data_IF_692064994588
#
_entry.id   IF_692064994588
#
_cell.length_a   1.000
_cell.length_b   1.000
_cell.length_c   1.000
_cell.angle_alpha   90.00
_cell.angle_beta   90.00
_cell.angle_gamma   90.00
#
_symmetry.space_group_name_H-M   'P 1'
#
loop_
_entity.id
_entity.type
_entity.pdbx_description
1 polymer ?
#
# COMPACT_ATOMS: atom_id res chain seq x y z
N UNK A 1 -6.72 -16.32 -36.48
CA UNK A 1 -5.69 -15.17 -35.92
C UNK A 1 -5.52 -13.78 -36.34
N UNK A 2 -6.52 -12.81 -35.76
CA UNK A 2 -6.40 -11.82 -35.47
C UNK A 2 -5.26 -11.14 -35.46
N UNK A 3 -4.24 -10.78 -36.24
CA UNK A 3 -2.65 -10.44 -36.07
C UNK A 3 -2.89 -8.62 -35.84
N UNK A 4 -2.98 -8.10 -34.45
CA UNK A 4 -2.73 -6.86 -34.28
C UNK A 4 -1.98 -5.69 -34.52
N UNK A 5 -2.20 -4.88 -34.96
CA UNK A 5 -1.35 -4.02 -35.98
C UNK A 5 -0.31 -2.89 -34.72
N UNK A 6 0.01 -3.28 -33.72
CA UNK A 6 0.80 -2.86 -32.81
C UNK A 6 1.57 -3.88 -32.80
N UNK A 7 2.89 -3.61 -33.26
CA UNK A 7 3.32 -4.97 -33.43
C UNK A 7 3.89 -5.89 -32.03
N UNK A 8 3.69 -6.85 -31.60
CA UNK A 8 4.12 -7.32 -30.81
C UNK A 8 5.69 -7.16 -30.34
N UNK A 9 6.26 -6.32 -29.47
CA UNK A 9 7.26 -5.82 -29.34
C UNK A 9 7.90 -6.97 -29.05
N UNK A 10 8.95 -7.43 -28.96
CA UNK A 10 9.33 -8.70 -28.76
C UNK A 10 10.55 -7.68 -27.80
N UNK A 11 9.63 -8.27 -26.03
CA UNK A 11 10.41 -7.90 -25.30
C UNK A 11 12.09 -8.54 -25.10
N UNK A 12 12.10 -9.36 -26.00
CA UNK A 12 13.42 -10.57 -26.30
C UNK A 12 15.12 -9.65 -26.39
N UNK A 13 14.44 -8.03 -26.19
CA UNK A 13 16.42 -7.35 -26.03
C UNK A 13 16.07 -6.26 -24.73
N UNK A 14 15.42 -6.79 -23.60
CA UNK A 14 15.42 -6.18 -22.86
C UNK A 14 16.22 -6.95 -21.93
N UNK A 15 17.64 -6.70 -21.49
CA UNK A 15 18.51 -7.59 -20.66
C UNK A 15 17.81 -8.02 -19.30
N UNK A 16 18.68 -10.09 -19.78
CA UNK A 16 18.38 -10.28 -18.79
C UNK A 16 18.74 -9.92 -17.16
N UNK A 17 17.61 -9.85 -16.48
CA UNK A 17 18.25 -9.63 -14.87
C UNK A 17 19.17 -10.87 -14.87
N UNK A 18 20.69 -10.75 -14.43
CA UNK A 18 20.95 -11.91 -14.19
C UNK A 18 21.56 -12.11 -12.78
N UNK A 19 21.55 -13.33 -12.00
CA UNK A 19 21.64 -13.11 -10.78
C UNK A 19 23.50 -13.17 -10.43
N UNK A 20 23.75 -12.46 -9.14
CA UNK A 20 25.07 -11.86 -9.05
C UNK A 20 25.63 -13.52 -8.80
N UNK A 21 26.56 -13.63 -9.37
CA UNK A 21 27.05 -14.70 -9.76
C UNK A 21 27.73 -15.50 -8.22
N UNK A 22 27.98 -14.87 -7.12
CA UNK A 22 27.97 -15.07 -5.82
C UNK A 22 27.02 -15.71 -4.35
N UNK A 23 26.12 -15.89 -5.51
CA UNK A 23 25.10 -16.51 -4.47
C UNK A 23 24.59 -15.94 -2.62
N UNK A 24 25.59 -14.93 -2.79
CA UNK A 24 24.85 -13.63 -1.55
C UNK A 24 23.29 -13.28 -2.07
N UNK A 25 22.43 -13.75 -2.24
CA UNK A 25 21.08 -12.90 -2.27
C UNK A 25 21.00 -13.09 -0.87
N UNK A 26 20.51 -11.20 -0.17
CA UNK A 26 19.95 -10.93 0.73
C UNK A 26 18.70 -11.74 1.11
N UNK A 27 18.85 -12.83 1.83
CA UNK A 27 17.74 -13.80 2.46
C UNK A 27 17.49 -12.27 3.93
N UNK A 28 16.57 -11.36 3.76
CA UNK A 28 16.28 -11.11 5.10
C UNK A 28 15.83 -12.06 5.58
N UNK A 29 15.77 -12.46 6.90
CA UNK A 29 15.46 -13.43 7.77
C UNK A 29 14.06 -13.20 7.73
N UNK A 30 13.34 -14.68 6.88
CA UNK A 30 11.78 -14.81 7.50
C UNK A 30 11.00 -14.94 8.51
N UNK A 31 11.72 -14.83 9.61
CA UNK A 31 10.86 -15.23 10.67
C UNK A 31 10.03 -14.04 11.53
N UNK A 32 9.97 -12.56 10.93
CA UNK A 32 8.82 -11.74 11.37
C UNK A 32 7.80 -11.32 10.98
N UNK A 33 8.12 -11.21 9.14
CA UNK A 33 6.78 -11.19 8.28
C UNK A 33 5.44 -11.82 8.96
N UNK A 34 4.41 -10.59 9.01
CA UNK A 34 3.32 -11.24 8.95
C UNK A 34 2.51 -11.27 7.51
N UNK A 35 2.00 -13.08 7.47
CA UNK A 35 1.91 -13.49 6.42
C UNK A 35 0.40 -12.56 6.10
N UNK A 36 -0.32 -12.29 4.79
CA UNK A 36 -1.41 -11.79 4.17
C UNK A 36 -2.35 -12.95 4.62
N UNK A 37 -3.41 -12.86 5.60
CA UNK A 37 -4.67 -13.22 5.26
C UNK A 37 -5.28 -12.65 4.01
N UNK A 38 -6.46 -13.56 2.77
CA UNK A 38 -7.19 -13.04 2.45
C UNK A 38 -8.43 -13.73 2.46
N UNK A 39 -9.75 -12.92 2.21
CA UNK A 39 -10.99 -13.61 1.31
C UNK A 39 -11.15 -14.00 0.06
N UNK A 40 -9.90 -14.11 -0.36
CA UNK A 40 -10.24 -14.21 -2.17
C UNK A 40 -10.87 -15.80 -1.72
N UNK A 41 -11.58 -16.21 -2.67
CA UNK A 41 -11.91 -17.37 -2.87
C UNK A 41 -11.86 -18.66 -3.82
N UNK A 42 -12.11 -17.75 -4.81
CA UNK A 42 -11.55 -18.11 -6.42
C UNK A 42 -10.55 -17.69 -7.13
N UNK A 43 -9.37 -17.96 -7.49
CA UNK A 43 -8.22 -17.85 -8.42
C UNK A 43 -8.91 -18.25 -9.83
N UNK A 44 -9.39 -17.89 -10.90
CA UNK A 44 -9.82 -18.10 -12.16
C UNK A 44 -9.09 -17.64 -13.49
N UNK A 45 -8.88 -18.66 -14.71
CA UNK A 45 -8.47 -17.77 -15.85
C UNK A 45 -9.07 -16.90 -16.35
N UNK A 46 -7.96 -16.17 -16.65
CA UNK A 46 -9.13 -14.72 -17.83
C UNK A 46 -8.64 -15.04 -18.97
N UNK A 47 -9.45 -15.75 -19.50
CA UNK A 47 -9.59 -16.49 -20.74
C UNK A 47 -9.89 -15.22 -21.98
N UNK A 48 -10.46 -14.33 -21.34
CA UNK A 48 -10.60 -12.86 -22.97
C UNK A 48 -9.36 -11.83 -22.75
N UNK A 49 -8.52 -12.26 -21.60
CA UNK A 49 -7.52 -11.24 -21.37
C UNK A 49 -6.78 -10.71 -22.89
N UNK A 50 -6.55 -11.63 -23.49
CA UNK A 50 -5.73 -11.47 -24.26
C UNK A 50 -6.17 -10.14 -25.95
N UNK A 51 -8.19 -10.59 -26.27
CA UNK A 51 -8.79 -10.14 -26.84
C UNK A 51 -9.22 -8.34 -26.09
N UNK A 52 -9.45 -8.58 -24.65
CA UNK A 52 -9.75 -7.34 -24.01
C UNK A 52 -8.31 -6.45 -24.09
N UNK A 53 -7.08 -7.00 -23.96
CA UNK A 53 -5.75 -6.15 -24.47
C UNK A 53 -5.74 -5.78 -25.66
N UNK A 54 -6.02 -6.54 -26.47
CA UNK A 54 -6.09 -6.02 -28.05
C UNK A 54 -7.06 -4.72 -28.12
N UNK A 55 -8.92 -5.24 -27.93
CA UNK A 55 -9.78 -4.16 -28.08
C UNK A 55 -9.29 -2.77 -27.21
N UNK A 56 -8.91 -2.88 -26.07
CA UNK A 56 -8.35 -1.38 -25.15
C UNK A 56 -7.42 -0.90 -26.06
N UNK A 57 -6.28 -1.51 -27.01
CA UNK A 57 -5.40 -0.68 -27.45
C UNK A 57 -5.95 -0.11 -29.02
N UNK A 58 -6.73 -0.88 -29.62
CA UNK A 58 -7.10 -0.06 -30.97
C UNK A 58 -8.34 0.63 -30.44
N UNK A 59 -8.81 1.07 -29.65
CA UNK A 59 -10.05 2.09 -29.29
C UNK A 59 -8.95 2.87 -28.60
N UNK A 60 -7.61 2.82 -28.17
CA UNK A 60 -6.71 3.83 -27.52
C UNK A 60 -5.88 4.66 -29.10
N UNK A 61 -6.10 3.65 -29.79
CA UNK A 61 -4.75 4.16 -31.27
C UNK A 61 -5.87 5.00 -32.10
N UNK A 62 -7.31 4.38 -32.28
CA UNK A 62 -8.59 4.76 -32.84
C UNK A 62 -9.02 6.44 -32.52
N UNK A 63 -8.70 6.49 -31.06
CA UNK A 63 -9.47 7.70 -30.38
C UNK A 63 -8.18 8.91 -30.73
N UNK A 64 -6.62 8.69 -31.14
CA UNK A 64 -5.39 9.25 -31.38
C UNK A 64 -5.44 9.42 -32.82
N UNK A 65 -6.31 8.65 -33.84
CA UNK A 65 -5.85 8.67 -35.03
C UNK A 65 -4.49 8.08 -35.47
N UNK A 66 -4.01 7.10 -34.48
CA UNK A 66 -2.45 6.82 -34.67
C UNK A 66 -2.84 5.86 -35.55
N UNK A 67 -1.45 5.65 -37.06
CA UNK A 67 -1.56 4.30 -38.00
C UNK A 67 -0.59 3.58 -37.20
N UNK A 68 -0.70 1.79 -37.21
CA UNK A 68 -0.09 1.17 -36.58
C UNK A 68 1.20 1.06 -36.91
N UNK A 69 1.66 1.62 -37.86
CA UNK A 69 3.62 1.47 -38.70
C UNK A 69 3.95 2.62 -37.40
N UNK A 70 3.65 3.15 -36.93
CA UNK A 70 4.12 4.40 -36.29
C UNK A 70 5.02 4.61 -34.74
N UNK A 71 5.18 3.53 -34.10
CA UNK A 71 5.80 3.32 -32.58
C UNK A 71 7.67 3.33 -33.28
N UNK A 72 8.27 4.53 -33.15
CA UNK A 72 9.41 4.59 -32.95
C UNK A 72 9.85 4.72 -31.84
N UNK A 73 9.69 3.46 -30.85
CA UNK A 73 10.52 3.75 -29.29
C UNK A 73 12.16 3.55 -29.42
N UNK A 74 12.31 4.79 -29.37
CA UNK A 74 14.02 4.91 -29.56
C UNK A 74 14.20 4.70 -28.73
N UNK A 75 14.74 3.07 -28.22
CA UNK A 75 15.95 2.44 -27.62
C UNK A 75 17.01 2.75 -26.79
N UNK A 76 17.22 2.85 -26.06
CA UNK A 76 18.59 3.05 -25.30
C UNK A 76 19.04 1.20 -24.62
N UNK A 77 19.93 0.41 -25.35
CA UNK A 77 19.99 -0.94 -24.96
C UNK A 77 20.37 -1.12 -23.24
N UNK A 78 19.33 -1.66 -22.94
CA UNK A 78 19.76 -1.90 -21.48
C UNK A 78 20.74 -3.08 -21.52
N UNK A 79 22.24 -2.82 -21.04
CA UNK A 79 22.69 -3.82 -20.57
C UNK A 79 22.39 -4.54 -19.54
N UNK A 80 22.64 -6.32 -19.84
CA UNK A 80 22.84 -7.24 -18.83
C UNK A 80 22.85 -6.60 -17.45
N UNK A 81 22.02 -6.18 -16.52
CA UNK A 81 22.26 -5.44 -15.39
C UNK A 81 22.15 -7.18 -14.01
N UNK A 82 23.22 -7.37 -13.17
CA UNK A 82 23.19 -8.06 -12.05
C UNK A 82 22.38 -7.56 -11.18
N UNK A 83 21.68 -8.44 -10.76
CA UNK A 83 20.69 -8.22 -9.81
C UNK A 83 20.65 -9.10 -8.55
N UNK A 84 21.02 -8.83 -7.51
CA UNK A 84 20.93 -9.35 -6.46
C UNK A 84 20.01 -9.41 -5.25
N UNK A 85 19.32 -8.54 -5.45
CA UNK A 85 17.81 -7.95 -4.30
C UNK A 85 16.64 -7.74 -5.38
N UNK A 86 15.02 -7.54 -4.63
CA UNK A 86 14.21 -7.13 -4.65
C UNK A 86 14.68 -5.60 -5.22
N UNK A 87 15.11 -4.36 -4.76
CA UNK A 87 15.33 -3.37 -5.05
C UNK A 87 15.78 -3.34 -6.64
N UNK A 88 16.54 -4.01 -6.88
CA UNK A 88 17.66 -3.92 -7.82
C UNK A 88 17.10 -4.51 -9.04
N UNK A 89 16.14 -5.65 -9.03
CA UNK A 89 14.74 -5.46 -9.67
C UNK A 89 13.50 -4.48 -10.26
N UNK A 90 13.69 -3.70 -9.22
CA UNK A 90 12.69 -2.91 -9.49
C UNK A 90 13.49 -1.64 -9.97
N UNK A 91 14.37 -1.35 -9.87
CA UNK A 91 15.35 -0.16 -10.58
C UNK A 91 15.37 -0.51 -11.87
N UNK A 92 15.91 -2.17 -12.36
CA UNK A 92 16.01 -2.59 -13.77
C UNK A 92 14.55 -2.50 -14.66
N UNK A 93 13.22 -3.21 -13.89
CA UNK A 93 12.02 -2.64 -14.30
C UNK A 93 11.42 -1.08 -14.81
N UNK A 94 12.08 -0.26 -14.29
CA UNK A 94 11.67 0.94 -14.27
C UNK A 94 12.10 1.63 -15.61
N UNK A 95 13.50 1.18 -16.22
CA UNK A 95 14.05 1.39 -17.15
C UNK A 95 13.81 0.70 -18.06
N UNK A 96 13.58 -0.82 -18.01
CA UNK A 96 13.78 -2.12 -19.17
C UNK A 96 12.21 -1.87 -19.56
N UNK A 97 11.08 -2.21 -18.63
CA UNK A 97 9.80 -2.14 -19.19
C UNK A 97 8.91 -0.88 -18.38
N UNK A 98 8.91 0.03 -17.72
CA UNK A 98 7.87 1.32 -17.39
C UNK A 98 8.01 2.27 -18.32
N UNK A 99 8.99 2.53 -18.51
CA UNK A 99 8.97 3.53 -19.32
C UNK A 99 9.00 3.92 -20.90
N UNK A 100 9.21 2.58 -21.46
CA UNK A 100 8.57 2.06 -22.44
C UNK A 100 6.92 2.02 -22.73
N UNK A 101 6.86 1.55 -21.61
CA UNK A 101 5.34 1.05 -21.56
C UNK A 101 4.35 2.93 -21.32
N UNK A 102 5.38 3.67 -20.31
CA UNK A 102 4.51 5.47 -20.75
C UNK A 102 4.63 5.77 -21.45
N UNK A 103 5.82 5.42 -22.36
CA UNK A 103 6.26 6.03 -23.66
C UNK A 103 5.15 5.56 -25.04
N UNK A 104 4.19 4.38 -24.94
CA UNK A 104 3.50 3.64 -25.19
C UNK A 104 2.45 4.50 -24.87
N UNK A 105 1.73 4.41 -23.85
CA UNK A 105 0.46 5.25 -23.41
C UNK A 105 0.46 6.68 -23.76
N UNK A 106 1.56 7.56 -23.47
CA UNK A 106 1.56 9.13 -24.26
C UNK A 106 1.25 9.27 -25.25
N UNK A 107 1.89 8.10 -26.20
CA UNK A 107 1.49 8.01 -27.38
C UNK A 107 0.47 7.58 -27.83
N UNK A 108 -0.62 7.13 -27.50
CA UNK A 108 -1.83 6.78 -26.97
C UNK A 108 -3.13 7.82 -26.66
N UNK A 109 -2.31 8.53 -26.26
CA UNK A 109 -2.95 10.20 -25.66
C UNK A 109 -3.34 9.81 -24.04
N UNK A 110 -2.74 8.94 -23.61
CA UNK A 110 -2.94 8.54 -21.77
C UNK A 110 -1.48 9.46 -21.17
N UNK A 111 -2.06 10.18 -20.45
CA UNK A 111 -0.99 10.55 -19.29
C UNK A 111 -0.98 10.21 -17.96
N UNK A 112 0.33 9.67 -17.85
CA UNK A 112 0.18 9.24 -16.62
C UNK A 112 1.49 8.36 -16.59
N UNK A 113 1.98 7.27 -14.74
CA UNK A 113 3.18 7.08 -15.41
C UNK A 113 3.31 6.51 -13.71
N UNK A 114 4.24 5.10 -14.00
CA UNK A 114 4.25 4.10 -12.89
C UNK A 114 5.49 4.82 -12.11
N UNK A 115 5.14 5.00 -10.73
CA UNK A 115 5.79 5.50 -10.00
C UNK A 115 5.84 4.35 -8.08
N UNK A 116 7.38 4.64 -7.85
CA UNK A 116 6.61 3.78 -6.74
C UNK A 116 6.38 4.60 -5.54
N UNK A 117 5.21 4.22 -4.71
CA UNK A 117 4.77 5.26 -3.52
C UNK A 117 5.92 6.27 -2.74
N UNK A 118 7.45 5.87 -2.29
CA UNK A 118 8.20 6.59 -1.54
C UNK A 118 8.11 7.95 -1.94
N UNK A 119 7.95 8.69 -0.98
CA UNK A 119 8.56 10.46 -0.93
C UNK A 119 7.08 11.43 -2.09
N UNK A 120 5.80 10.25 -2.05
CA UNK A 120 4.29 11.49 -2.40
C UNK A 120 3.54 10.77 -1.75
N UNK A 121 2.86 11.55 -1.30
CA UNK A 121 1.16 12.02 -0.81
C UNK A 121 0.17 11.20 -1.84
N UNK A 122 0.27 10.03 -1.96
CA UNK A 122 -0.87 9.31 -2.66
C UNK A 122 -2.06 8.92 -1.42
N UNK A 123 -3.24 9.22 -2.77
CA UNK A 123 -4.32 8.46 -1.82
C UNK A 123 -4.41 7.34 -2.07
N UNK A 124 -3.58 6.24 -0.88
CA UNK A 124 -3.17 4.89 -0.96
C UNK A 124 -2.96 4.13 0.61
N UNK A 125 -3.65 3.32 0.76
CA UNK A 125 -3.52 2.51 2.28
C UNK A 125 -2.75 1.13 1.52
N UNK A 126 -1.30 0.61 2.47
CA UNK A 126 -0.33 0.18 2.35
C UNK A 126 0.63 0.59 1.56
N UNK A 127 2.03 -0.16 0.66
CA UNK A 127 2.83 -0.01 -0.11
C UNK A 127 3.33 -0.57 -0.92
N UNK A 128 2.62 -1.10 -1.94
CA UNK A 128 2.83 -1.62 -3.16
C UNK A 128 4.07 -1.19 -3.89
N UNK A 129 5.19 -1.94 -4.85
CA UNK A 129 6.41 -1.49 -4.98
C UNK A 129 6.18 -0.53 -6.28
N UNK A 130 5.13 -0.54 -7.09
CA UNK A 130 4.78 -0.02 -8.01
C UNK A 130 3.25 0.42 -8.24
N UNK A 131 2.87 2.10 -8.63
CA UNK A 131 1.91 2.13 -9.05
C UNK A 131 1.22 2.38 -10.24
N UNK A 132 0.71 2.43 -11.32
CA UNK A 132 -0.03 3.10 -12.42
C UNK A 132 -0.79 4.58 -11.96
N UNK A 133 -0.40 5.76 -12.17
CA UNK A 133 -0.60 6.83 -11.69
C UNK A 133 -1.42 7.65 -12.71
N UNK A 134 -2.72 7.98 -12.78
CA UNK A 134 -3.07 9.07 -13.51
C UNK A 134 -3.12 10.41 -14.10
N UNK A 135 -2.89 10.87 -14.94
CA UNK A 135 -3.11 12.98 -14.75
C UNK A 135 -1.59 13.59 -14.53
N UNK A 136 -1.83 14.72 -14.95
CA UNK A 136 0.02 15.21 -14.62
C UNK A 136 -0.15 15.04 -13.74
N UNK A 137 1.42 15.03 -13.58
CA UNK A 137 2.11 15.45 -11.91
C UNK A 137 2.08 16.94 -11.33
N UNK A 138 1.26 17.92 -11.59
CA UNK A 138 1.01 18.61 -11.17
C UNK A 138 -0.60 19.45 -10.83
N UNK A 139 -1.10 17.90 -11.24
CA UNK A 139 -2.66 17.52 -11.22
C UNK A 139 -2.94 17.18 -9.57
N UNK A 140 -4.20 17.84 -8.80
CA UNK A 140 -4.29 17.56 -7.38
C UNK A 140 -5.06 16.08 -8.12
N UNK A 141 -5.55 15.72 -9.20
CA UNK A 141 -6.42 14.33 -9.32
C UNK A 141 -5.98 13.69 -9.47
N UNK A 142 -4.64 13.03 -9.05
CA UNK A 142 -4.24 12.22 -9.20
C UNK A 142 -4.78 10.65 -8.19
N UNK A 143 -5.30 9.59 -9.30
CA UNK A 143 -5.57 8.79 -8.96
C UNK A 143 -4.64 7.24 -9.52
N UNK A 144 -4.53 6.81 -8.22
CA UNK A 144 -3.94 5.19 -7.98
C UNK A 144 -4.73 4.49 -9.00
N UNK A 145 -4.26 3.52 -9.98
CA UNK A 145 -5.57 2.82 -10.72
C UNK A 145 -5.19 1.68 -11.46
N UNK A 146 -3.70 1.16 -11.18
CA UNK A 146 -3.24 -0.25 -11.15
C UNK A 146 -1.94 -0.10 -10.22
N UNK A 147 -1.98 -1.66 -9.30
CA UNK A 147 -1.34 -2.27 -8.21
C UNK A 147 0.20 -3.03 -8.65
N UNK A 148 1.22 -2.87 -8.77
CA UNK A 148 2.41 -3.58 -9.07
C UNK A 148 3.34 -4.08 -8.18
N UNK A 149 3.37 -5.20 -8.23
CA UNK A 149 4.23 -6.19 -6.94
C UNK A 149 5.56 -6.97 -7.18
N UNK A 150 6.55 -6.49 -7.08
CA UNK A 150 7.56 -7.26 -7.80
C UNK A 150 8.13 -7.92 -6.41
N UNK A 151 8.22 -9.85 -6.88
CA UNK A 151 9.03 -10.08 -6.15
C UNK A 151 10.62 -10.81 -6.95
N UNK A 152 11.32 -11.33 -6.40
CA UNK A 152 12.74 -11.87 -6.55
C UNK A 152 12.14 -13.37 -7.42
N UNK A 153 12.57 -13.58 -8.49
CA UNK A 153 12.03 -15.45 -9.24
C UNK A 153 12.73 -15.94 -8.12
N UNK A 154 14.14 -16.17 -7.60
CA UNK A 154 14.33 -16.82 -6.36
C UNK A 154 13.35 -16.92 -5.14
N UNK A 155 13.17 -15.72 -4.96
CA UNK A 155 11.39 -15.98 -3.49
C UNK A 155 9.65 -16.35 -3.95
N UNK A 156 9.96 -16.46 -5.77
CA UNK A 156 8.50 -16.58 -5.59
C UNK A 156 8.49 -17.37 -7.13
N UNK A 157 8.12 -18.06 -7.01
CA UNK A 157 7.48 -19.23 -8.51
C UNK A 157 6.09 -18.81 -9.28
N UNK A 158 5.67 -18.36 -10.34
CA UNK A 158 4.45 -17.35 -10.10
C UNK A 158 3.89 -18.44 -10.92
N UNK A 159 4.25 -19.72 -12.03
CA UNK A 159 4.05 -20.58 -12.68
C UNK A 159 2.93 -21.54 -12.02
N UNK A 160 3.12 -21.48 -11.35
CA UNK A 160 2.67 -22.64 -9.88
C UNK A 160 1.55 -22.33 -9.08
N UNK A 161 1.34 -20.81 -9.02
CA UNK A 161 0.53 -20.41 -8.36
C UNK A 161 -1.06 -20.72 -8.71
N UNK A 162 -1.71 -20.93 -9.34
CA UNK A 162 -2.60 -21.87 -9.59
C UNK A 162 -3.26 -23.27 -9.17
N UNK A 163 -1.76 -23.97 -9.21
CA UNK A 163 -1.94 -25.11 -8.68
C UNK A 163 -1.71 -24.82 -7.00
N UNK A 164 -0.83 -24.26 -6.61
CA UNK A 164 -0.78 -23.98 -5.12
C UNK A 164 -1.77 -23.11 -4.51
N UNK A 165 -2.53 -21.99 -5.04
CA UNK A 165 -4.08 -21.83 -4.79
C UNK A 165 -5.04 -22.74 -4.35
N UNK A 166 -4.95 -23.94 -5.19
CA UNK A 166 -6.18 -24.98 -5.12
C UNK A 166 -5.45 -26.04 -4.23
N UNK A 167 -4.47 -26.50 -4.04
CA UNK A 167 -3.60 -27.17 -3.21
C UNK A 167 -2.92 -26.49 -1.99
N UNK A 168 -3.06 -27.26 -1.03
CA UNK A 168 -2.46 -27.07 0.24
C UNK A 168 -1.40 -27.16 0.04
N UNK A 169 -0.12 -26.90 -0.60
CA UNK A 169 1.21 -27.20 -1.19
C UNK A 169 2.04 -26.61 0.30
N UNK A 170 3.22 -27.55 0.48
CA UNK A 170 3.45 -26.93 1.86
C UNK A 170 5.43 -26.69 1.73
N UNK A 171 5.62 -26.30 0.53
CA UNK A 171 6.88 -25.95 -0.14
C UNK A 171 6.99 -24.50 0.28
N UNK A 172 8.08 -24.11 0.67
CA UNK A 172 8.28 -22.54 1.20
C UNK A 172 7.87 -21.71 -0.01
N UNK A 173 8.35 -21.99 -1.18
CA UNK A 173 8.61 -21.23 -2.56
C UNK A 173 6.86 -21.17 -3.04
N UNK A 174 6.03 -22.03 -2.87
CA UNK A 174 4.81 -21.96 -2.77
C UNK A 174 4.12 -21.18 -2.09
N UNK A 175 4.14 -21.23 -0.83
CA UNK A 175 3.90 -20.41 0.69
C UNK A 175 4.21 -19.19 -0.12
N UNK A 176 5.63 -18.63 -0.07
CA UNK A 176 5.70 -17.27 -0.44
C UNK A 176 5.04 -16.55 -2.15
N UNK A 177 4.92 -17.59 -2.99
CA UNK A 177 4.39 -16.96 -3.93
C UNK A 177 3.08 -17.04 -4.04
N UNK A 178 2.14 -17.19 -2.94
CA UNK A 178 1.09 -16.98 -2.28
C UNK A 178 0.83 -15.82 -1.49
N UNK A 179 1.37 -16.21 -0.86
CA UNK A 179 1.94 -14.85 -0.32
C UNK A 179 1.62 -13.40 -0.62
N UNK A 180 2.69 -13.47 -1.99
CA UNK A 180 2.37 -12.33 -2.77
C UNK A 180 1.75 -12.38 -3.66
N UNK A 181 0.52 -13.35 -4.11
CA UNK A 181 -0.84 -12.87 -4.58
C UNK A 181 -2.12 -12.53 -3.86
N UNK A 182 -1.77 -12.98 -2.48
CA UNK A 182 -2.55 -12.31 -1.43
C UNK A 182 -2.82 -10.57 -1.03
N UNK A 183 -1.15 -10.75 -1.00
CA UNK A 183 -0.75 -9.40 -0.71
C UNK A 183 -0.94 -8.19 -2.00
N UNK A 184 -0.98 -8.52 -3.03
CA UNK A 184 -1.32 -7.81 -4.20
C UNK A 184 -2.58 -7.56 -4.41
N UNK A 185 -3.22 -8.89 -3.91
CA UNK A 185 -4.64 -8.56 -3.71
C UNK A 185 -5.23 -7.86 -2.92
N UNK A 186 -4.52 -7.78 -2.33
CA UNK A 186 -5.00 -6.99 -0.70
C UNK A 186 -4.67 -5.70 -0.61
N UNK A 187 -3.93 -4.70 -1.58
CA UNK A 187 -3.62 -3.58 -2.14
C UNK A 187 -4.80 -3.29 -2.80
N UNK A 188 -5.00 -4.11 -4.20
CA UNK A 188 -6.05 -4.10 -4.80
C UNK A 188 -7.52 -3.37 -4.68
N UNK A 189 -7.57 -4.05 -3.21
CA UNK A 189 -9.10 -4.14 -2.62
C UNK A 189 -9.34 -3.31 -1.73
N UNK A 190 -8.19 -2.82 -0.24
CA UNK A 190 -8.02 -1.74 0.01
C UNK A 190 -7.63 -0.31 -0.60
N UNK A 191 -7.29 -0.35 -2.25
CA UNK A 191 -7.33 0.71 -2.90
C UNK A 191 -8.58 0.94 -4.25
N UNK A 192 -9.25 0.17 -4.19
CA UNK A 192 -10.50 -0.06 -4.81
C UNK A 192 -9.62 -0.22 -6.35
N UNK A 193 -8.58 -0.91 -6.74
CA UNK A 193 -8.27 -1.16 -8.18
C UNK A 193 -8.77 -2.55 -8.24
N UNK A 194 -9.24 -2.17 -9.94
CA UNK A 194 -9.92 -3.81 -10.48
C UNK A 194 -8.92 -4.35 -10.89
N UNK A 195 -7.37 -3.82 -11.00
CA UNK A 195 -6.56 -4.80 -11.77
C UNK A 195 -5.69 -4.23 -10.95
N UNK A 196 -4.32 -5.25 -10.98
CA UNK A 196 -3.29 -5.36 -10.48
C UNK A 196 -1.95 -6.44 -11.33
N UNK A 197 -0.71 -6.19 -10.88
CA UNK A 197 -0.13 -7.10 -11.80
C UNK A 197 1.41 -7.63 -10.63
N UNK A 198 1.07 -8.60 -10.33
CA UNK A 198 2.47 -9.53 -9.55
C UNK A 198 3.74 -10.16 -10.62
N UNK A 199 4.70 -9.95 -10.60
CA UNK A 199 5.68 -10.02 -11.25
C UNK A 199 6.91 -10.66 -10.45
N UNK A 200 7.33 -11.47 -11.07
CA UNK A 200 9.16 -11.54 -10.69
C UNK A 200 10.02 -11.30 -11.96
N UNK A 201 10.04 -10.61 -12.77
CA UNK A 201 10.86 -10.03 -13.90
C UNK A 201 10.81 -11.03 -15.10
N UNK A 202 10.99 -12.39 -14.66
CA UNK A 202 11.08 -13.13 -15.18
C UNK A 202 9.25 -14.11 -16.17
N UNK A 203 8.49 -13.72 -15.19
CA UNK A 203 7.24 -13.99 -15.23
C UNK A 203 5.63 -13.10 -14.71
N UNK A 204 4.97 -12.95 -15.08
CA UNK A 204 3.49 -12.08 -14.79
C UNK A 204 2.67 -12.55 -14.49
N UNK A 205 1.85 -12.44 -13.44
CA UNK A 205 0.21 -12.74 -13.22
C UNK A 205 -0.20 -11.26 -13.65
N UNK A 206 -1.58 -11.03 -14.70
CA UNK A 206 -2.10 -9.68 -14.96
C UNK A 206 -3.42 -10.19 -14.17
N UNK A 207 -3.82 -9.59 -13.12
CA UNK A 207 -4.90 -9.85 -12.51
C UNK A 207 -6.35 -8.80 -12.53
N UNK A 208 -7.69 -9.54 -12.42
CA UNK A 208 -8.47 -8.88 -12.61
C UNK A 208 -9.68 -9.20 -11.64
N UNK A 209 -9.55 -8.56 -10.19
CA UNK A 209 -10.59 -8.43 -9.57
C UNK A 209 -12.03 -8.92 -10.31
N UNK A 210 -13.00 -9.32 -10.15
CA UNK A 210 -14.58 -9.34 -10.42
C UNK A 210 -15.01 -8.94 -9.36
N UNK A 211 -16.52 -8.13 -9.26
CA UNK A 211 -17.03 -8.49 -8.26
C UNK A 211 -18.51 -8.90 -8.60
N UNK A 212 -18.02 -10.70 -8.45
CA UNK A 212 -19.10 -11.47 -8.36
C UNK A 212 -19.21 -11.49 -6.43
N UNK A 213 -20.52 -12.36 -6.32
CA UNK A 213 -20.99 -12.46 -4.44
C UNK A 213 -19.74 -13.90 -4.27
N UNK A 214 -18.92 -14.56 -4.94
CA UNK A 214 -17.98 -15.40 -4.46
C UNK A 214 -16.54 -14.11 -4.91
N UNK A 215 -15.92 -14.21 -3.92
CA UNK A 215 -14.73 -12.92 -4.24
C UNK A 215 -13.49 -13.72 -5.15
N UNK A 216 -13.61 -12.95 -6.50
CA UNK A 216 -12.94 -14.05 -7.29
C UNK A 216 -11.79 -12.79 -8.02
N UNK A 217 -10.72 -13.71 -8.32
CA UNK A 217 -9.66 -13.39 -8.78
C UNK A 217 -9.52 -13.63 -10.42
N UNK A 218 -9.81 -12.70 -11.06
CA UNK A 218 -8.89 -13.25 -12.50
C UNK A 218 -7.67 -13.28 -13.20
N UNK A 219 -7.10 -14.32 -13.31
CA UNK A 219 -5.33 -14.31 -13.43
C UNK A 219 -5.15 -14.30 -15.42
N UNK A 220 -3.91 -13.94 -15.82
CA UNK A 220 -3.38 -14.18 -17.17
C UNK A 220 -1.61 -14.11 -16.76
N UNK A 221 -1.61 -15.44 -17.17
CA UNK A 221 -0.13 -15.29 -16.78
C UNK A 221 0.96 -15.18 -18.12
N UNK A 222 1.77 -14.39 -17.89
CA UNK A 222 3.06 -14.19 -19.36
C UNK A 222 4.27 -14.06 -18.62
N UNK A 223 5.39 -14.84 -19.52
CA UNK A 223 6.50 -15.60 -19.68
C UNK A 223 7.33 -14.33 -20.37
N UNK A 224 8.65 -13.66 -19.95
CA UNK A 224 8.87 -12.78 -20.69
C UNK A 224 10.11 -13.03 -21.64
N UNK A 225 10.59 -14.85 -21.98
CA UNK A 225 11.68 -14.59 -23.05
C UNK A 225 10.99 -15.90 -23.95
N UNK A 226 9.77 -16.21 -23.51
CA UNK A 226 9.70 -17.58 -24.56
C UNK A 226 9.59 -16.87 -26.58
N UNK A 227 9.86 -17.05 -27.39
CA UNK A 227 9.80 -16.81 -28.57
C UNK A 227 8.49 -16.53 -28.66
N UNK A 228 7.64 -15.88 -29.06
CA UNK A 228 6.14 -16.15 -29.31
C UNK A 228 5.73 -17.65 -30.39
N UNK A 229 5.92 -18.78 -29.35
CA UNK A 229 4.94 -19.99 -29.24
C UNK A 229 3.98 -19.69 -29.33
N UNK A 230 3.09 -21.16 -30.22
CA UNK A 230 1.67 -21.16 -30.17
C UNK A 230 1.12 -20.51 -29.23
N UNK A 231 1.30 -21.09 -27.82
CA UNK A 231 0.72 -20.56 -26.77
C UNK A 231 0.50 -19.37 -25.90
N UNK A 232 1.56 -18.16 -26.60
CA UNK A 232 1.44 -17.29 -25.69
C UNK A 232 1.61 -16.19 -26.57
N UNK A 233 0.12 -15.63 -26.78
CA UNK A 233 -0.84 -14.33 -27.91
C UNK A 233 -0.25 -13.47 -27.93
N UNK A 234 0.46 -13.26 -27.20
CA UNK A 234 0.65 -11.63 -26.13
C UNK A 234 2.61 -11.16 -25.69
N UNK A 235 2.85 -10.11 -26.04
CA UNK A 235 4.06 -9.75 -25.32
C UNK A 235 3.95 -9.06 -24.34
N UNK A 236 4.92 -9.10 -23.18
CA UNK A 236 4.86 -8.48 -21.85
C UNK A 236 4.85 -6.73 -21.82
N UNK A 237 5.53 -6.11 -23.16
CA UNK A 237 4.99 -4.81 -23.40
C UNK A 237 3.80 -4.77 -23.15
N UNK A 238 3.04 -5.35 -24.09
CA UNK A 238 1.50 -5.08 -24.62
C UNK A 238 0.56 -5.98 -23.61
N UNK A 239 0.88 -6.49 -23.20
CA UNK A 239 0.15 -6.80 -21.77
C UNK A 239 -0.08 -5.93 -20.94
N UNK A 240 1.61 -5.08 -20.26
CA UNK A 240 1.77 -4.53 -19.45
C UNK A 240 0.58 -2.89 -20.16
N UNK A 241 0.93 -1.95 -21.35
CA UNK A 241 -0.02 -0.99 -22.23
C UNK A 241 -1.22 -1.61 -21.82
N UNK A 242 -1.50 -2.58 -22.35
CA UNK A 242 -3.19 -3.22 -22.26
C UNK A 242 -4.18 -3.50 -21.05
N UNK A 243 -3.22 -3.50 -19.88
CA UNK A 243 -4.16 -3.64 -18.33
C UNK A 243 -4.02 -2.14 -18.11
N UNK A 244 -3.04 -1.64 -18.48
CA UNK A 244 -2.81 -0.10 -17.99
C UNK A 244 -4.15 0.94 -18.46
N UNK A 245 -4.19 0.50 -19.88
CA UNK A 245 -5.61 1.17 -20.77
C UNK A 245 -6.83 0.73 -20.08
N UNK A 246 -6.92 -0.51 -19.63
CA UNK A 246 -8.03 -1.28 -18.99
C UNK A 246 -8.27 -0.35 -17.81
N UNK A 247 -7.61 -0.27 -16.64
CA UNK A 247 -7.26 0.14 -15.65
C UNK A 247 -7.61 2.24 -15.94
N UNK A 248 -7.40 2.62 -16.75
CA UNK A 248 -7.52 3.55 -17.55
C UNK A 248 -9.32 4.43 -17.47
N UNK A 249 -10.06 3.59 -18.09
CA UNK A 249 -11.22 3.36 -18.54
C UNK A 249 -12.29 2.26 -17.76
N UNK A 250 -11.74 1.16 -16.84
CA UNK A 250 -12.63 0.71 -16.38
C UNK A 250 -11.89 0.88 -14.55
N UNK A 251 -12.11 1.62 -14.02
CA UNK A 251 -11.45 2.21 -12.69
C UNK A 251 -12.62 1.82 -11.73
N UNK A 252 -12.91 0.88 -10.78
CA UNK A 252 -13.92 0.83 -9.82
C UNK A 252 -13.91 2.30 -8.70
N UNK A 253 -14.85 2.45 -7.76
CA UNK A 253 -15.80 3.25 -6.89
C UNK A 253 -16.78 1.88 -6.69
N UNK A 254 -16.58 1.21 -6.20
CA UNK A 254 -17.42 -0.24 -5.63
C UNK A 254 -17.77 0.45 -4.31
N UNK A 255 -18.97 0.64 -3.84
CA UNK A 255 -19.55 0.58 -2.22
C UNK A 255 -18.95 -0.45 -1.60
N UNK A 256 -18.48 -0.66 -0.38
CA UNK A 256 -18.38 -1.77 0.45
C UNK A 256 -19.82 -2.73 1.02
N UNK A 257 -20.38 -3.81 0.71
CA UNK A 257 -21.34 -4.27 1.22
C UNK A 257 -20.74 -5.12 2.04
N UNK A 258 -21.78 -4.72 3.48
CA UNK A 258 -21.27 -5.26 4.77
C UNK A 258 -22.12 -6.42 5.06
N UNK A 259 -20.72 -7.15 5.40
CA UNK A 259 -21.12 -8.83 6.16
C UNK A 259 -21.09 -8.27 7.89
N UNK A 260 -21.90 -9.02 8.53
CA UNK A 260 -22.04 -9.02 10.46
C UNK A 260 -21.16 -9.97 10.78
N UNK A 261 -20.06 -9.10 11.41
CA UNK A 261 -18.98 -10.15 12.08
C UNK A 261 -19.17 -9.25 14.02
N UNK A 262 -19.08 -9.65 14.93
CA UNK A 262 -19.16 -9.01 16.33
C UNK A 262 -17.88 -8.54 16.61
N UNK A 263 -17.17 -7.82 17.22
CA UNK A 263 -16.27 -7.36 17.48
C UNK A 263 -16.32 -7.93 19.07
N UNK A 264 -15.19 -8.27 19.71
CA UNK A 264 -15.25 -8.76 20.90
C UNK A 264 -14.12 -7.73 21.91
N UNK A 265 -14.63 -7.39 23.19
CA UNK A 265 -14.45 -6.08 24.27
C UNK A 265 -13.07 -5.74 24.81
N UNK A 266 -12.29 -5.15 24.85
CA UNK A 266 -10.94 -5.20 25.51
C UNK A 266 -10.96 -5.59 26.77
N UNK A 267 -9.86 -6.55 27.10
CA UNK A 267 -9.56 -7.12 28.69
C UNK A 267 -8.51 -5.69 29.47
N UNK A 268 -8.53 -5.62 30.62
CA UNK A 268 -7.54 -4.14 31.05
C UNK A 268 -6.25 -4.84 30.93
N UNK A 269 -5.21 -3.77 30.84
CA UNK A 269 -4.13 -3.89 31.01
C UNK A 269 -2.90 -4.05 29.79
N UNK A 270 -4.13 -4.36 28.42
CA UNK A 270 -2.77 -4.41 27.32
C UNK A 270 -3.95 -4.35 26.09
N UNK A 271 -3.59 -3.26 25.21
CA UNK A 271 -4.83 -3.40 24.20
C UNK A 271 -4.13 -4.72 22.84
N UNK A 272 -5.25 -5.75 23.19
CA UNK A 272 -5.03 -6.74 21.85
C UNK A 272 -4.99 -5.81 20.54
N UNK A 273 -4.36 -6.88 19.38
CA UNK A 273 -4.39 -6.46 18.17
C UNK A 273 -5.67 -7.64 17.91
N UNK A 274 -6.54 -7.04 17.59
CA UNK A 274 -8.38 -7.63 16.48
C UNK A 274 -8.25 -8.06 15.38
N UNK A 275 -8.41 -9.26 14.67
CA UNK A 275 -8.71 -8.97 13.06
C UNK A 275 -10.03 -7.99 13.19
N UNK A 276 -9.95 -7.50 11.80
CA UNK A 276 -10.29 -6.59 11.39
C UNK A 276 -11.08 -6.84 10.04
N UNK A 277 -12.25 -6.82 9.86
CA UNK A 277 -12.77 -7.23 8.71
C UNK A 277 -12.58 -5.66 7.99
N UNK A 278 -12.30 -5.47 6.47
CA UNK A 278 -12.33 -4.27 5.97
C UNK A 278 -13.18 -3.97 5.48
N UNK A 279 -14.27 -4.67 5.58
CA UNK A 279 -15.58 -4.40 4.36
C UNK A 279 -16.19 -3.24 5.89
N UNK A 280 -16.18 -3.40 7.12
CA UNK A 280 -15.99 -2.45 8.02
C UNK A 280 -15.66 -1.16 8.10
N UNK A 281 -14.61 -1.01 7.36
CA UNK A 281 -14.15 0.01 7.73
C UNK A 281 -14.47 0.83 5.82
N UNK A 282 -14.65 2.57 6.18
CA UNK A 282 -15.03 3.10 5.23
C UNK A 282 -13.60 4.45 5.06
N UNK A 283 -12.24 4.17 4.64
CA UNK A 283 -10.98 4.53 4.39
C UNK A 283 -12.05 5.89 3.77
N UNK A 284 -11.06 6.93 4.20
CA UNK A 284 -11.46 8.26 3.48
C UNK A 284 -9.85 8.38 3.11
N UNK A 285 -9.68 7.61 1.23
CA UNK A 285 -8.48 8.40 1.05
C UNK A 285 -7.94 9.51 0.26
N UNK A 286 -8.92 10.29 0.53
CA UNK A 286 -8.59 11.71 0.80
C UNK A 286 -7.73 12.53 1.17
N UNK A 287 -7.95 11.87 2.55
CA UNK A 287 -7.53 12.37 3.84
C UNK A 287 -6.31 11.58 4.48
N UNK A 288 -5.35 10.50 3.24
CA UNK A 288 -4.47 10.20 3.34
C UNK A 288 -2.86 10.77 3.84
N UNK A 289 -2.67 10.75 4.89
CA UNK A 289 -0.88 11.79 4.93
C UNK A 289 -0.15 10.45 4.76
N UNK A 290 1.36 10.31 4.08
CA UNK A 290 2.22 9.46 4.57
C UNK A 290 3.36 9.48 5.52
N UNK A 291 3.50 9.01 6.51
CA UNK A 291 4.64 9.03 7.06
C UNK A 291 5.69 8.62 6.47
N UNK A 292 6.86 8.39 7.08
CA UNK A 292 8.31 7.72 6.68
C UNK A 292 8.23 6.34 6.31
N UNK A 293 6.81 5.40 7.15
CA UNK A 293 7.05 3.71 7.37
C UNK A 293 5.54 3.82 7.25
N UNK A 294 4.89 3.99 6.97
CA UNK A 294 2.86 3.89 7.58
C UNK A 294 2.30 5.18 6.78
N UNK A 295 0.77 5.42 6.84
CA UNK A 295 0.27 6.13 6.22
C UNK A 295 -0.87 6.35 7.68
N UNK A 296 -1.24 7.92 7.45
CA UNK A 296 -2.00 8.45 8.54
C UNK A 296 -3.42 8.72 7.99
N UNK A 297 -4.31 8.45 8.08
CA UNK A 297 -5.86 8.79 7.34
C UNK A 297 -7.06 8.80 8.78
N UNK A 298 -8.44 9.39 7.97
CA UNK A 298 -9.73 9.17 8.91
C UNK A 298 -10.33 8.16 7.99
N UNK A 299 -10.86 7.51 8.74
CA UNK A 299 -11.99 6.40 8.61
C UNK A 299 -13.45 6.34 9.21
N UNK A 300 -13.99 5.78 8.72
CA UNK A 300 -15.28 5.67 9.58
C UNK A 300 -15.51 3.70 9.75
N UNK A 301 -15.49 2.98 11.39
CA UNK A 301 -15.56 2.08 11.15
C UNK A 301 -17.06 1.40 11.76
N UNK A 302 -17.27 0.61 11.23
CA UNK A 302 -18.69 -0.03 11.07
C UNK A 302 -18.85 -0.73 12.09
N UNK A 303 -19.70 -0.51 13.38
CA UNK A 303 -19.89 -1.45 14.72
C UNK A 303 -21.32 -2.22 14.38
N UNK A 304 -20.74 -3.36 14.23
CA UNK A 304 -22.17 -4.53 14.22
C UNK A 304 -22.70 -4.84 15.53
N UNK A 305 -23.70 -4.68 15.40
CA UNK A 305 -25.14 -5.30 16.80
C UNK A 305 -25.37 -3.79 17.29
N UNK A 306 -25.11 -2.42 17.37
CA UNK A 306 -25.85 -1.53 17.83
C UNK A 306 -26.72 -0.53 16.76
N UNK A 307 -27.74 0.08 16.65
CA UNK A 307 -28.13 0.40 15.42
C UNK A 307 -27.20 1.38 14.72
N UNK A 308 -26.69 0.71 13.71
CA UNK A 308 -25.44 1.02 12.60
C UNK A 308 -24.59 2.58 13.85
N UNK A 309 -23.94 1.77 14.31
CA UNK A 309 -23.11 3.37 14.77
C UNK A 309 -21.64 3.53 14.58
N UNK A 310 -21.73 4.29 13.49
CA UNK A 310 -20.75 4.79 12.68
C UNK A 310 -19.66 5.26 13.61
N UNK A 311 -18.38 4.77 13.82
CA UNK A 311 -17.51 5.34 14.75
C UNK A 311 -16.42 6.28 13.85
N UNK A 312 -16.41 7.62 13.62
CA UNK A 312 -14.93 7.98 12.91
C UNK A 312 -13.97 8.48 13.33
N UNK A 313 -13.02 7.69 13.14
CA UNK A 313 -11.40 7.45 13.87
C UNK A 313 -10.68 7.70 12.59
N UNK A 314 -9.51 8.35 13.53
CA UNK A 314 -8.00 8.35 12.84
C UNK A 314 -7.19 7.64 13.17
N UNK A 315 -6.52 7.05 11.95
CA UNK A 315 -5.90 5.95 12.23
C UNK A 315 -4.51 5.99 11.87
N UNK A 316 -3.81 5.48 12.58
CA UNK A 316 -2.38 5.50 11.96
C UNK A 316 -1.95 3.82 11.49
N UNK A 317 -1.71 3.62 10.26
CA UNK A 317 -1.39 2.02 9.39
C UNK A 317 -0.20 1.74 9.11
N UNK A 318 0.19 0.78 9.50
CA UNK A 318 1.48 0.05 9.03
C UNK A 318 1.48 -1.58 8.35
N UNK A 319 2.43 -1.18 7.18
CA UNK A 319 1.95 -2.55 6.26
C UNK A 319 3.42 -3.29 6.91
N UNK A 320 2.84 -4.05 7.51
CA UNK A 320 3.72 -5.09 8.18
C UNK A 320 4.93 -6.00 7.15
N UNK A 321 4.26 -6.19 5.70
CA UNK A 321 4.99 -7.46 5.33
C UNK A 321 5.92 -6.56 4.74
N UNK A 322 6.09 -4.97 4.77
CA UNK A 322 7.00 -4.29 4.00
C UNK A 322 8.07 -3.84 5.45
N UNK A 323 7.41 -3.73 6.35
CA UNK A 323 8.29 -2.53 7.66
C UNK A 323 7.74 -3.60 9.01
N UNK A 324 8.45 -4.30 9.27
CA UNK A 324 8.08 -5.26 10.51
C UNK A 324 8.43 -4.91 11.98
N UNK A 325 9.34 -3.99 11.32
CA UNK A 325 9.94 -3.23 12.86
C UNK A 325 9.31 -2.08 13.29
N UNK A 326 8.21 -1.81 12.03
CA UNK A 326 7.60 -0.10 12.52
C UNK A 326 6.34 -0.96 12.94
N UNK A 327 6.00 -2.14 12.71
CA UNK A 327 4.99 -2.71 13.26
C UNK A 327 5.30 -3.25 14.79
N UNK A 328 6.37 -3.12 15.36
CA UNK A 328 6.44 -3.02 16.57
C UNK A 328 6.86 -1.43 17.49
N UNK A 329 7.06 -1.11 16.68
CA UNK A 329 6.92 0.96 17.27
C UNK A 329 5.59 0.94 17.07
N UNK A 330 4.75 0.66 16.07
CA UNK A 330 2.99 0.68 16.41
C UNK A 330 2.66 -0.12 17.61
N UNK A 331 3.34 -1.00 17.93
CA UNK A 331 2.67 -1.87 19.41
C UNK A 331 3.45 -1.32 20.89
N UNK A 332 4.68 -0.75 20.35
CA UNK A 332 4.96 0.44 21.29
C UNK A 332 4.12 1.60 21.81
N UNK A 333 3.97 2.27 20.72
CA UNK A 333 2.97 3.07 20.69
C UNK A 333 1.28 2.93 21.46
N UNK A 334 0.81 1.71 21.25
CA UNK A 334 -0.29 0.87 21.46
C UNK A 334 -0.23 0.73 23.28
N UNK A 335 1.06 0.26 23.77
CA UNK A 335 1.36 0.54 24.93
C UNK A 335 1.16 1.41 25.92
N UNK A 336 1.67 2.25 25.21
CA UNK A 336 1.82 4.08 25.88
C UNK A 336 0.21 4.51 26.02
N UNK A 337 -0.55 4.41 24.64
CA UNK A 337 -2.33 4.29 25.10
C UNK A 337 -2.75 3.60 26.22
N UNK A 338 -2.65 2.37 26.22
CA UNK A 338 -3.08 1.83 27.19
C UNK A 338 -2.82 2.04 28.83
N UNK A 339 -1.41 2.75 28.92
CA UNK A 339 -0.76 3.20 29.86
C UNK A 339 -1.29 4.44 30.19
N UNK A 340 -1.53 5.11 29.42
CA UNK A 340 -2.19 6.31 29.70
C UNK A 340 -3.87 6.26 29.68
N UNK A 341 -4.33 5.49 29.71
CA UNK A 341 -6.19 5.46 29.69
C UNK A 341 -6.80 6.22 30.20
N UNK A 342 -6.35 6.60 31.63
CA UNK A 342 -6.39 7.61 32.30
C UNK A 342 -6.80 9.24 31.94
N UNK A 343 -5.91 9.44 30.70
CA UNK A 343 -5.47 10.52 30.39
C UNK A 343 -6.43 11.06 28.51
N UNK A 344 -7.09 9.64 27.88
CA UNK A 344 -7.39 9.40 27.12
C UNK A 344 -8.85 10.27 27.42
N UNK A 345 -9.04 11.19 26.31
CA UNK A 345 -9.96 12.17 26.15
C UNK A 345 -10.17 13.56 27.01
N UNK A 346 -9.33 13.29 27.40
CA UNK A 346 -8.62 14.76 28.07
C UNK A 346 -7.38 15.50 27.35
N UNK A 347 -6.34 15.02 27.34
CA UNK A 347 -4.97 15.29 26.63
C UNK A 347 -4.33 14.36 25.80
N UNK A 348 -4.78 13.11 25.97
CA UNK A 348 -4.59 12.02 24.58
C UNK A 348 -6.14 11.92 24.14
N UNK A 349 -5.88 11.39 22.35
CA UNK A 349 -6.65 10.80 21.97
C UNK A 349 -7.60 9.55 22.60
N UNK A 350 -8.72 9.46 22.37
CA UNK A 350 -9.52 8.07 23.07
C UNK A 350 -9.18 6.78 22.18
N UNK A 351 -8.51 6.08 22.53
CA UNK A 351 -8.25 4.68 21.84
C UNK A 351 -9.45 4.47 21.70
N UNK A 352 -9.49 4.20 20.32
CA UNK A 352 -10.81 3.24 19.75
C UNK A 352 -10.51 1.53 19.52
N UNK A 353 -9.25 1.31 18.69
CA UNK A 353 -9.22 -0.33 18.95
C UNK A 353 -7.90 -0.24 18.19
N UNK A 354 -7.16 -1.73 18.03
CA UNK A 354 -6.16 -1.56 17.49
C UNK A 354 -6.08 -3.05 16.57
N UNK A 355 -6.10 -2.98 15.59
CA UNK A 355 -6.53 -4.03 14.59
C UNK A 355 -5.38 -4.32 13.28
N UNK A 356 -5.76 -6.03 13.17
CA UNK A 356 -4.84 -6.54 11.96
C UNK A 356 -6.28 -6.58 11.12
N UNK A 357 -5.70 -5.87 9.69
CA UNK A 357 -6.53 -6.27 8.14
C UNK A 357 -5.85 -7.05 7.61
N UNK A 358 -6.28 -7.74 7.16
CA UNK A 358 -5.74 -9.21 6.13
C UNK A 358 -4.29 -9.77 6.54
N UNK A 359 -4.35 -9.31 7.72
CA UNK A 359 -2.99 -10.49 8.46
C UNK A 359 -1.51 -9.42 8.47
N UNK A 360 -1.73 -8.34 7.17
CA UNK A 360 -0.32 -7.87 7.10
C UNK A 360 -0.96 -6.46 7.10
N UNK A 361 -1.55 -5.63 7.62
CA UNK A 361 -1.97 -3.95 7.72
C UNK A 361 -2.43 -3.97 9.39
N UNK A 362 -1.51 -3.33 10.48
CA UNK A 362 -1.48 -2.94 11.49
C UNK A 362 -2.29 -1.40 11.67
N UNK A 363 -3.44 -1.36 12.11
CA UNK A 363 -4.20 -0.40 12.71
C UNK A 363 -4.07 0.39 14.25
N UNK A 364 -3.53 1.37 14.23
CA UNK A 364 -4.04 1.84 15.29
C UNK A 364 -5.35 3.27 15.03
N UNK A 365 -6.53 2.93 15.47
CA UNK A 365 -7.59 3.77 15.75
C UNK A 365 -7.69 4.89 16.83
N UNK A 366 -7.57 5.87 16.38
CA UNK A 366 -7.73 6.67 17.80
C UNK A 366 -8.77 7.33 17.34
N UNK A 367 -9.82 8.44 18.28
CA UNK A 367 -10.52 9.89 18.40
C UNK A 367 -9.68 10.54 17.49
N UNK A 368 -10.76 10.92 16.11
CA UNK A 368 -9.70 12.44 15.42
C UNK A 368 -10.32 13.56 16.51
N UNK A 369 -9.03 13.84 16.86
CA UNK A 369 -8.80 15.48 17.45
C UNK A 369 -8.39 16.53 16.87
N UNK A 370 -8.66 17.33 17.39
CA UNK A 370 -8.20 18.97 16.63
C UNK A 370 -7.94 18.91 15.43
N UNK A 371 -6.67 19.61 15.02
CA UNK A 371 -5.83 19.84 13.55
C UNK A 371 -4.73 19.90 14.57
N UNK A 372 -2.97 19.60 14.09
CA UNK A 372 -1.91 19.70 14.04
C UNK A 372 -1.30 21.08 14.63
N UNK A 373 -1.27 21.29 15.03
CA UNK A 373 -0.09 22.90 14.95
C UNK A 373 0.74 22.87 13.72
N UNK A 374 0.88 24.16 12.90
CA UNK A 374 1.50 23.94 11.37
C UNK A 374 3.31 24.08 12.43
N UNK A 375 4.19 23.45 11.86
CA UNK A 375 5.44 23.89 12.18
C UNK A 375 6.20 25.35 12.38
N UNK A 376 5.50 26.02 11.64
CA UNK A 376 5.73 27.06 11.54
C UNK A 376 4.87 28.26 12.04
N UNK A 377 4.08 27.76 13.00
CA UNK A 377 3.70 28.73 14.01
C UNK A 377 4.14 29.56 14.91
N UNK A 378 3.30 30.76 14.70
CA UNK A 378 3.89 31.68 15.98
C UNK A 378 3.31 30.84 16.98
N UNK A 379 3.81 30.70 18.00
CA UNK A 379 2.92 30.34 19.70
C UNK A 379 2.83 31.53 20.27
N UNK A 380 1.88 31.78 21.00
CA UNK A 380 1.36 32.70 21.70
C UNK A 380 2.03 32.03 22.81
N UNK A 381 1.68 32.67 24.35
CA UNK A 381 2.17 32.43 25.47
C UNK A 381 1.04 31.51 26.22
N UNK A 382 0.02 32.11 25.80
CA UNK A 382 -1.41 31.64 26.28
C UNK A 382 -1.34 29.71 25.66
N UNK A 383 -1.14 29.91 24.39
CA UNK A 383 -1.20 28.37 23.92
C UNK A 383 0.00 27.51 24.37
N UNK A 384 1.20 28.32 24.55
CA UNK A 384 2.51 27.72 25.35
C UNK A 384 2.25 26.88 26.92
N UNK A 385 1.40 28.11 27.13
CA UNK A 385 1.06 27.47 28.66
C UNK A 385 -0.13 25.90 28.96
N UNK A 386 -0.49 26.08 27.73
CA UNK A 386 -2.01 24.40 27.40
C UNK A 386 -1.10 23.80 26.63
N UNK A 387 0.24 24.23 26.26
CA UNK A 387 1.02 22.55 25.53
C UNK A 387 1.79 21.69 26.68
N UNK A 388 2.65 23.27 27.49
CA UNK A 388 2.88 22.48 28.99
C UNK A 388 1.70 22.05 30.03
N UNK A 389 0.66 22.49 29.99
CA UNK A 389 -0.10 21.59 30.90
C UNK A 389 -1.16 20.44 30.41
N UNK A 390 -0.53 20.12 29.09
CA UNK A 390 -1.32 19.12 28.42
C UNK A 390 -0.11 17.87 28.86
N UNK A 391 1.51 18.32 28.38
CA UNK A 391 2.92 17.75 28.42
C UNK A 391 2.96 17.47 30.22
N UNK A 392 2.70 18.37 30.84
CA UNK A 392 2.70 17.83 32.21
C UNK A 392 1.74 17.15 32.79
N UNK A 393 0.50 16.52 32.24
CA UNK A 393 -0.22 15.38 32.63
C UNK A 393 0.26 13.85 32.26
N UNK A 394 0.94 13.96 31.15
CA UNK A 394 1.48 12.38 31.11
C UNK A 394 2.81 12.99 31.35
N UNK A 395 3.65 13.16 31.81
CA UNK A 395 4.64 13.19 33.02
C UNK A 395 4.35 12.79 34.51
N UNK A 396 3.44 13.67 35.06
CA UNK A 396 2.92 13.50 36.19
C UNK A 396 2.09 11.47 36.34
N UNK A 397 2.36 11.22 34.95
CA UNK A 397 2.00 9.38 34.87
C UNK A 397 3.30 8.87 34.84
N UNK A 398 4.06 9.77 35.05
CA UNK A 398 5.54 9.34 34.74
C UNK A 398 6.77 8.87 33.22
N UNK A 399 5.69 9.02 32.19
CA UNK A 399 5.98 9.16 30.98
C UNK A 399 6.38 10.36 30.47
N UNK A 400 7.77 10.35 29.28
CA UNK A 400 8.18 11.25 28.50
C UNK A 400 7.13 10.80 27.18
N UNK A 401 6.96 11.88 26.40
CA UNK A 401 6.48 12.13 25.02
C UNK A 401 7.66 11.36 23.75
N UNK A 402 9.06 12.23 23.98
CA UNK A 402 10.34 11.81 23.19
C UNK A 402 10.02 12.30 21.83
N UNK A 403 9.27 13.12 21.21
CA UNK A 403 9.33 13.97 19.93
C UNK A 403 8.31 15.05 20.35
N UNK A 404 9.39 16.08 21.22
CA UNK A 404 8.54 17.53 20.93
C UNK A 404 8.35 18.69 19.98
N UNK A 405 7.50 18.34 19.23
CA UNK A 405 7.15 19.05 17.94
C UNK A 405 5.78 19.45 17.98
N UNK A 406 5.64 20.31 16.63
CA UNK A 406 4.50 21.18 16.80
C UNK A 406 3.23 20.89 16.68
N UNK A 407 3.42 19.95 15.34
CA UNK A 407 2.51 18.84 14.59
C UNK A 407 1.93 18.01 15.38
N UNK A 408 3.00 17.21 16.73
CA UNK A 408 2.50 16.50 17.71
C UNK A 408 1.17 17.22 18.84
N UNK A 409 1.00 18.19 18.78
CA UNK A 409 0.16 19.29 19.12
C UNK A 409 -1.09 19.34 18.56
N UNK A 410 -2.46 18.77 18.55
CA UNK A 410 -3.15 19.32 18.27
C UNK A 410 -4.52 19.89 18.89
N UNK A 411 -4.79 20.74 18.13
CA UNK A 411 -5.28 21.71 18.75
C UNK A 411 -7.30 22.09 18.31
N UNK A 412 -8.19 21.81 19.26
CA UNK A 412 -9.57 21.77 18.97
C UNK A 412 -9.90 23.28 18.67
N UNK A 413 -11.13 23.00 18.04
CA UNK A 413 -12.18 24.74 18.10
C UNK A 413 -12.57 25.10 19.45
N UNK A 414 -12.34 24.56 20.61
CA UNK A 414 -12.30 24.74 22.19
C UNK A 414 -11.19 25.16 22.93
N UNK A 415 -9.98 25.46 21.84
CA UNK A 415 -8.52 25.90 22.09
C UNK A 415 -8.25 24.46 23.31
N UNK A 416 -8.52 23.72 22.91
CA UNK A 416 -8.13 22.51 23.71
C UNK A 416 -7.00 21.47 23.06
N UNK A 417 -5.73 21.35 23.89
CA UNK A 417 -4.27 20.42 23.21
C UNK A 417 -4.60 19.38 23.93
N UNK A 418 -4.93 18.55 22.23
CA UNK A 418 -4.83 17.04 22.68
C UNK A 418 -2.73 16.75 22.36
N UNK A 419 -2.58 15.72 22.85
CA UNK A 419 -1.25 15.09 22.35
C UNK A 419 -1.01 13.53 21.76
N UNK A 420 -0.18 13.76 20.12
CA UNK A 420 -0.34 12.54 19.49
C UNK A 420 0.62 12.20 19.24
N UNK A 421 0.89 11.04 18.40
CA UNK A 421 2.10 10.75 18.20
C UNK A 421 2.96 9.58 19.18
N UNK A 422 3.38 8.96 19.71
CA UNK A 422 3.64 8.43 21.33
C UNK A 422 4.35 7.53 20.46
N UNK A 423 4.83 7.26 19.18
CA UNK A 423 5.79 6.20 18.97
C UNK A 423 7.64 6.07 19.69
N UNK A 424 7.63 7.09 20.06
CA UNK A 424 9.20 7.62 20.58
C UNK A 424 8.65 7.95 22.35
N UNK A 425 7.79 7.53 22.84
CA UNK A 425 7.31 7.58 24.11
C UNK A 425 7.43 6.46 25.25
N UNK A 426 8.18 6.72 26.25
CA UNK A 426 8.85 6.19 27.19
C UNK A 426 8.27 6.20 28.82
N UNK A 427 8.46 5.54 29.49
CA UNK A 427 8.99 5.71 31.18
C UNK A 427 10.03 6.18 31.24
N UNK A 428 10.08 7.72 31.88
CA UNK A 428 11.00 8.35 32.40
C UNK A 428 11.94 7.85 33.75
N UNK A 429 13.06 7.61 33.55
CA UNK A 429 13.83 6.88 34.54
C UNK A 429 14.24 7.53 35.57
N UNK A 430 14.00 9.53 35.55
CA UNK A 430 14.28 10.40 36.26
C UNK A 430 13.65 11.50 36.22
N UNK A 431 13.08 12.30 37.21
CA UNK A 431 12.79 13.82 36.84
C UNK A 431 13.05 14.49 36.00
N UNK A 432 14.59 14.60 36.03
CA UNK A 432 15.23 15.09 35.32
C UNK A 432 15.12 15.40 33.24
N UNK A 433 14.56 14.00 33.27
CA UNK A 433 14.50 13.75 31.65
C UNK A 433 12.87 14.76 31.45
N UNK A 434 11.88 14.47 32.50
CA UNK A 434 10.67 15.40 32.02
C UNK A 434 10.79 17.01 32.45
N UNK A 435 11.89 17.16 33.07
CA UNK A 435 11.98 18.87 33.21
C UNK A 435 12.81 19.11 32.35
N UNK A 436 13.17 18.39 31.02
CA UNK A 436 14.00 18.58 30.10
C UNK A 436 13.12 18.73 29.03
N UNK A 437 12.16 17.41 28.60
CA UNK A 437 11.42 17.78 27.94
C UNK A 437 10.22 18.88 28.27
N UNK A 438 10.20 19.57 29.09
CA UNK A 438 9.11 20.48 29.48
C UNK A 438 9.99 21.39 28.77
N UNK A 439 11.41 21.98 29.22
CA UNK A 439 11.95 23.15 28.57
C UNK A 439 11.69 22.92 27.15
N UNK A 440 11.87 21.40 26.35
CA UNK A 440 12.08 22.04 24.66
C UNK A 440 10.36 22.16 23.85
N UNK A 441 9.68 22.35 24.76
CA UNK A 441 8.60 23.17 24.17
C UNK A 441 8.84 24.92 24.21
N UNK A 442 9.23 25.21 25.21
CA UNK A 442 10.25 26.44 25.72
C UNK A 442 11.26 27.10 24.20
N UNK A 443 11.99 25.88 23.33
CA UNK A 443 12.42 26.50 22.30
C UNK A 443 11.42 25.68 20.88
N UNK A 444 10.29 26.00 20.68
CA UNK A 444 9.47 26.40 19.77
C UNK A 444 9.23 27.67 20.05
#
# INVERSE_FOLDING_TARGET
MMRTILPDLPFTKFADAVPLASGAHSKIDPTTRAHPKTDLQHLTPWVSFSEEIHQAIESAMARVRLNPGHFDLIYEPAYPSPVGCEEEIRCHATFALHRPVERVLQALGVEGRFCSPHGVDYALIGEPDFLWISGKPQSADLCPKLVVEYKPWWEANLSDIPSTFADSSSDKLSEQSLEALHQVYGYMTLNNNRYGILTNWKEALFLRRTETSEKTLDYYHVKLDRPLAVDSPISMLKAWVGITLLAEVDWFCAPASIPEHGLGSPGIGKYQCLDLDYRLCLFDLSSVHRGKHGNVLETQILMPGRRQSEISVRCKVVDTSRYPFEAETLENEVDIYASLQNFQGLVTPKFRGYYCILGFLKILALQPVGVPIPRDASISEALRMKMKGSLRQIHEAGFIHGDIALCNFCLTTDEKVFLVNFQDSRRADAQTELDREMAEIDGL
#
